data_IF_928116005623
#
_entry.id   IF_928116005623
#
_cell.length_a   1.000
_cell.length_b   1.000
_cell.length_c   1.000
_cell.angle_alpha   90.00
_cell.angle_beta   90.00
_cell.angle_gamma   90.00
#
_symmetry.space_group_name_H-M   'P 1'
#
loop_
_entity.id
_entity.type
_entity.pdbx_description
1 polymer ?
#
# COMPACT_ATOMS: atom_id res chain seq x y z
N UNK A 1 4.24 37.63 6.94
CA UNK A 1 3.69 35.65 6.08
C UNK A 1 4.11 35.08 7.13
N UNK A 2 2.85 34.66 7.65
CA UNK A 2 2.50 33.73 8.11
C UNK A 2 2.39 31.79 6.92
N UNK A 3 3.95 30.97 7.34
CA UNK A 3 4.01 29.91 6.62
C UNK A 3 2.52 29.27 7.38
N UNK A 4 1.52 29.20 6.48
CA UNK A 4 0.22 27.99 7.20
C UNK A 4 1.66 26.90 7.03
N UNK A 5 1.88 26.23 7.35
CA UNK A 5 2.55 25.17 8.28
C UNK A 5 1.08 24.11 8.10
N UNK A 6 0.97 23.76 6.65
CA UNK A 6 0.07 22.81 6.39
C UNK A 6 0.21 21.65 6.53
N UNK A 7 0.12 21.15 7.54
CA UNK A 7 0.67 19.69 8.25
C UNK A 7 -0.22 18.66 7.59
N UNK A 8 -1.67 18.52 7.39
CA UNK A 8 -2.36 17.64 6.45
C UNK A 8 -1.75 17.16 5.10
N UNK A 9 -0.96 18.27 4.26
CA UNK A 9 -0.40 17.58 3.18
C UNK A 9 0.90 16.95 2.74
N UNK A 10 1.91 17.21 3.83
CA UNK A 10 2.97 16.67 3.75
C UNK A 10 2.82 15.29 4.77
N UNK A 11 1.97 15.06 5.57
CA UNK A 11 2.05 13.46 6.14
C UNK A 11 1.48 12.70 5.18
N UNK A 12 0.61 13.25 4.26
CA UNK A 12 -0.28 11.99 3.46
C UNK A 12 0.55 12.07 2.09
N UNK A 13 2.10 12.32 1.68
CA UNK A 13 2.61 12.30 0.37
C UNK A 13 2.20 10.71 -0.18
N UNK A 14 2.47 10.76 -0.95
CA UNK A 14 2.64 8.86 -1.89
C UNK A 14 3.38 9.00 -2.76
N UNK A 15 3.89 7.77 -3.26
CA UNK A 15 4.54 7.71 -4.39
C UNK A 15 3.51 6.56 -4.90
N UNK A 16 2.98 6.38 -6.58
CA UNK A 16 2.48 5.49 -6.97
C UNK A 16 3.56 4.62 -7.83
N UNK A 17 2.98 3.11 -7.70
CA UNK A 17 3.93 2.32 -8.38
C UNK A 17 3.12 1.47 -9.43
N UNK A 18 3.43 1.13 -10.71
CA UNK A 18 2.84 0.31 -11.71
C UNK A 18 3.58 -0.61 -12.36
N UNK A 19 3.24 -1.58 -12.47
CA UNK A 19 3.84 -2.98 -13.65
C UNK A 19 3.52 -2.32 -15.27
N UNK A 20 4.19 -1.88 -15.91
CA UNK A 20 3.64 -2.31 -17.55
C UNK A 20 3.77 -3.49 -18.16
N UNK A 21 2.73 -4.51 -18.53
CA UNK A 21 2.88 -5.39 -19.30
C UNK A 21 2.99 -5.24 -20.59
N UNK A 22 3.80 -6.05 -21.00
CA UNK A 22 4.14 -6.20 -22.60
C UNK A 22 3.15 -5.85 -23.11
N UNK A 23 1.81 -6.07 -23.34
CA UNK A 23 1.04 -5.96 -24.07
C UNK A 23 0.44 -5.12 -24.16
N UNK A 24 0.76 -4.26 -22.79
CA UNK A 24 -0.01 -2.63 -22.57
C UNK A 24 0.29 -1.74 -22.92
N UNK A 25 -0.03 -1.12 -23.58
CA UNK A 25 0.26 0.44 -24.12
C UNK A 25 0.59 1.11 -22.99
N UNK A 26 1.81 1.88 -22.93
CA UNK A 26 2.13 3.04 -22.44
C UNK A 26 0.91 4.01 -21.93
N UNK A 27 -0.01 4.35 -22.80
CA UNK A 27 -1.05 5.38 -23.08
C UNK A 27 -2.31 4.48 -21.79
N UNK A 28 -2.47 3.74 -21.88
CA UNK A 28 -3.09 2.65 -20.99
C UNK A 28 -2.71 2.60 -19.47
N UNK A 29 -1.45 2.17 -19.27
CA UNK A 29 -0.51 2.52 -18.31
C UNK A 29 -0.93 3.89 -17.03
N UNK A 30 -0.24 4.90 -18.13
CA UNK A 30 -0.90 6.01 -17.51
C UNK A 30 -2.38 6.19 -17.58
N UNK A 31 -3.34 6.06 -17.95
CA UNK A 31 -4.57 6.40 -17.73
C UNK A 31 -5.20 6.16 -16.36
N UNK A 32 -4.48 4.40 -16.34
CA UNK A 32 -4.82 3.77 -14.63
C UNK A 32 -3.96 4.59 -13.66
N UNK A 33 -2.54 4.77 -13.70
CA UNK A 33 -2.09 5.85 -13.19
C UNK A 33 -2.71 7.34 -12.43
N UNK A 34 -3.45 8.10 -14.00
CA UNK A 34 -4.18 9.13 -13.55
C UNK A 34 -5.50 8.55 -12.46
N UNK A 35 -6.17 7.62 -13.22
CA UNK A 35 -7.36 6.89 -12.07
C UNK A 35 -6.99 6.62 -10.73
N UNK A 36 -5.58 6.31 -10.30
CA UNK A 36 -4.79 6.11 -8.90
C UNK A 36 -5.16 7.31 -8.39
N UNK A 37 -4.25 7.80 -9.23
CA UNK A 37 -3.79 9.52 -8.55
C UNK A 37 -4.89 10.06 -7.90
N UNK A 38 -6.07 10.03 -8.98
CA UNK A 38 -7.34 10.92 -8.84
C UNK A 38 -8.18 9.84 -7.24
N UNK A 39 -7.77 8.80 -7.37
CA UNK A 39 -8.45 8.07 -5.83
C UNK A 39 -7.91 8.58 -4.82
N UNK A 40 -6.49 8.44 -4.57
CA UNK A 40 -5.43 9.06 -4.07
C UNK A 40 -5.79 10.16 -3.28
N UNK A 41 -6.27 11.43 -4.64
CA UNK A 41 -6.28 12.47 -4.04
C UNK A 41 -8.08 12.63 -3.32
N UNK A 42 -8.59 11.65 -3.95
CA UNK A 42 -10.14 11.46 -2.80
C UNK A 42 -9.80 11.05 -1.52
N UNK A 43 -8.82 10.10 -1.32
CA UNK A 43 -8.18 9.75 0.25
C UNK A 43 -8.04 10.39 0.69
N UNK A 44 -8.02 11.85 0.35
CA UNK A 44 -6.84 12.96 1.07
C UNK A 44 -5.20 12.59 0.69
N UNK A 45 -5.10 11.83 -0.58
CA UNK A 45 -3.42 11.65 -0.20
C UNK A 45 -2.94 12.28 -1.35
N UNK A 46 -1.45 13.28 -1.62
CA UNK A 46 -1.33 13.36 -2.58
C UNK A 46 0.08 12.25 -3.04
N UNK A 47 0.04 12.83 -4.40
CA UNK A 47 1.06 11.41 -5.06
C UNK A 47 2.04 12.65 -5.78
N UNK A 48 3.46 12.53 -5.44
CA UNK A 48 4.29 13.23 -5.39
C UNK A 48 5.13 12.32 -6.80
N UNK A 49 4.94 11.65 -7.06
CA UNK A 49 6.15 10.45 -8.38
C UNK A 49 5.36 9.46 -8.61
N UNK A 50 5.82 9.28 -9.68
CA UNK A 50 4.88 7.55 -9.98
C UNK A 50 6.50 6.81 -10.72
N UNK A 51 5.95 5.92 -10.24
CA UNK A 51 7.46 4.54 -10.69
C UNK A 51 6.73 3.58 -11.40
N UNK A 52 7.34 3.38 -12.64
CA UNK A 52 7.04 2.10 -13.77
C UNK A 52 7.68 1.35 -13.71
N UNK A 53 7.52 0.09 -13.98
CA UNK A 53 8.15 -0.77 -14.43
C UNK A 53 7.83 -1.99 -15.63
N UNK A 54 8.56 -1.63 -16.70
CA UNK A 54 7.80 -2.63 -17.51
C UNK A 54 8.37 -4.05 -17.53
N UNK A 55 7.53 -5.13 -17.05
CA UNK A 55 7.52 -6.75 -16.96
C UNK A 55 6.80 -7.33 -17.94
N UNK A 56 6.95 -8.59 -18.26
CA UNK A 56 6.20 -9.72 -18.94
C UNK A 56 5.17 -10.18 -17.87
N UNK A 57 5.36 -9.78 -16.33
CA UNK A 57 4.08 -10.01 -15.16
C UNK A 57 4.33 -9.50 -14.28
N UNK A 58 4.02 -9.10 -13.28
CA UNK A 58 4.43 -8.86 -11.58
C UNK A 58 4.95 -10.03 -11.09
N UNK A 59 6.00 -9.19 -10.69
CA UNK A 59 7.23 -10.45 -9.92
C UNK A 59 6.18 -10.92 -8.45
N UNK A 60 6.42 -12.08 -8.38
CA UNK A 60 5.27 -12.86 -7.02
C UNK A 60 6.20 -12.82 -6.14
N UNK A 61 7.05 -12.54 -6.22
CA UNK A 61 7.86 -11.87 -4.58
C UNK A 61 7.64 -10.36 -4.09
N UNK A 62 7.95 -9.20 -5.03
CA UNK A 62 7.62 -8.34 -4.53
C UNK A 62 6.72 -7.29 -5.70
N UNK A 63 5.81 -7.91 -6.51
CA UNK A 63 5.46 -7.12 -7.75
C UNK A 63 6.11 -6.27 -8.38
N UNK A 64 7.38 -6.01 -8.22
CA UNK A 64 8.52 -5.04 -9.21
C UNK A 64 10.15 -6.07 -8.91
N UNK A 65 10.78 -6.33 -9.38
CA UNK A 65 12.06 -6.20 -9.30
C UNK A 65 12.86 -5.50 -8.50
N UNK A 66 14.22 -6.26 -8.12
CA UNK A 66 14.37 -5.80 -6.93
C UNK A 66 15.48 -4.37 -7.30
N UNK A 67 15.87 -4.48 -8.33
CA UNK A 67 16.53 -2.73 -8.96
C UNK A 67 15.34 -1.50 -8.36
N UNK A 68 14.11 -1.56 -8.59
CA UNK A 68 13.18 -0.55 -8.95
C UNK A 68 12.82 -0.54 -7.71
N UNK A 69 12.88 -2.12 -6.94
CA UNK A 69 12.15 -1.74 -5.61
C UNK A 69 13.57 -1.42 -4.58
N UNK A 70 14.47 -1.03 -4.90
CA UNK A 70 15.98 -0.78 -4.05
C UNK A 70 15.48 1.43 -4.52
N UNK A 71 15.60 1.32 -5.94
CA UNK A 71 14.96 2.91 -5.78
C UNK A 71 13.96 3.32 -5.60
N UNK A 72 12.67 2.87 -5.94
CA UNK A 72 11.63 3.38 -4.66
C UNK A 72 11.75 3.86 -2.97
N UNK A 73 12.64 2.79 -2.25
CA UNK A 73 13.01 2.38 -1.45
C UNK A 73 13.70 3.78 -0.57
N UNK A 74 14.93 3.81 -1.35
CA UNK A 74 15.86 4.80 -1.86
C UNK A 74 14.88 6.53 -1.64
N UNK A 75 14.12 6.35 -2.59
CA UNK A 75 13.51 7.80 -2.83
C UNK A 75 12.28 7.99 -1.21
N UNK A 76 11.76 7.27 -1.15
CA UNK A 76 10.42 6.89 -0.03
C UNK A 76 11.70 7.74 1.04
N UNK A 77 12.52 6.70 1.74
CA UNK A 77 13.26 7.15 2.80
C UNK A 77 13.44 9.10 2.25
N UNK A 78 14.59 9.30 1.61
CA UNK A 78 15.09 10.25 1.68
C UNK A 78 13.95 11.42 1.61
N UNK A 79 12.86 11.17 1.10
CA UNK A 79 11.43 12.24 0.95
C UNK A 79 10.83 11.93 1.84
N UNK A 80 10.95 11.25 2.62
CA UNK A 80 9.98 11.14 4.01
C UNK A 80 8.50 10.72 3.59
N UNK A 81 8.42 9.98 2.33
CA UNK A 81 7.61 9.58 1.61
C UNK A 81 6.42 8.65 2.49
N UNK A 82 5.06 8.77 3.00
CA UNK A 82 4.80 8.10 3.94
C UNK A 82 3.66 7.19 3.52
N UNK A 83 3.39 6.89 2.30
CA UNK A 83 2.40 5.66 1.51
C UNK A 83 3.30 5.53 0.34
N UNK A 84 2.97 3.85 -0.08
CA UNK A 84 3.38 3.56 -1.66
C UNK A 84 2.50 2.92 -1.72
N UNK A 85 2.02 3.37 -2.87
CA UNK A 85 0.44 2.29 -3.28
C UNK A 85 0.85 2.30 -4.81
N UNK A 86 0.56 1.00 -4.82
CA UNK A 86 0.67 -0.10 -5.74
C UNK A 86 -0.71 -0.28 -6.65
N UNK A 87 -0.55 -0.05 -8.08
CA UNK A 87 -1.65 -0.16 -8.91
C UNK A 87 -2.42 -1.73 -9.28
N UNK A 88 -2.39 -2.09 -8.35
CA UNK A 88 -2.85 -3.50 -8.52
C UNK A 88 -3.25 -4.21 -7.16
N UNK A 89 -3.77 -5.42 -7.02
CA UNK A 89 -3.64 -6.23 -6.12
C UNK A 89 -2.97 -6.59 -5.85
N UNK A 90 -2.17 -6.76 -4.34
CA UNK A 90 -1.46 -7.17 -4.18
C UNK A 90 -1.87 -8.30 -3.25
N UNK A 91 -0.85 -9.41 -3.41
CA UNK A 91 -0.99 -11.23 -3.37
C UNK A 91 -0.30 -11.07 -1.30
N UNK A 92 -1.09 -11.72 -0.10
CA UNK A 92 -0.56 -12.00 0.89
C UNK A 92 1.27 -11.92 0.82
N UNK A 93 1.95 -13.13 0.14
CA UNK A 93 3.22 -12.76 0.11
C UNK A 93 3.82 -11.52 -0.71
N UNK A 94 3.16 -11.41 -1.34
CA UNK A 94 3.84 -9.80 -1.96
C UNK A 94 3.96 -8.39 -0.64
N UNK A 95 2.37 -8.59 0.10
CA UNK A 95 2.64 -7.52 1.21
C UNK A 95 3.10 -7.83 1.97
N UNK A 96 3.33 -9.00 2.52
CA UNK A 96 4.21 -9.83 3.55
C UNK A 96 6.04 -9.08 3.33
N UNK A 97 6.56 -9.17 1.70
CA UNK A 97 7.70 -9.29 1.73
C UNK A 97 7.95 -7.41 1.34
N UNK A 98 7.34 -6.90 1.03
CA UNK A 98 6.69 -5.77 0.69
C UNK A 98 7.29 -4.58 1.81
N UNK A 99 6.38 -4.97 2.73
CA UNK A 99 6.54 -4.87 4.26
C UNK A 99 7.66 -4.34 4.69
N UNK A 100 8.59 -5.62 4.40
CA UNK A 100 9.93 -5.77 5.49
C UNK A 100 10.39 -4.49 4.94
N UNK A 101 10.42 -3.74 3.75
CA UNK A 101 11.45 -2.81 2.77
C UNK A 101 10.45 -1.54 3.43
N UNK A 102 8.85 -1.24 3.71
CA UNK A 102 8.49 -0.15 3.25
C UNK A 102 7.84 0.09 4.84
N UNK A 103 7.96 -0.83 5.41
CA UNK A 103 7.20 -0.91 7.14
C UNK A 103 5.66 -0.22 7.01
N UNK A 104 4.53 -0.71 7.03
CA UNK A 104 3.37 -0.33 6.67
C UNK A 104 2.96 1.00 6.12
N UNK A 105 4.03 1.12 5.27
CA UNK A 105 3.22 2.41 4.16
C UNK A 105 2.90 1.84 2.97
N UNK A 106 2.40 0.45 3.23
CA UNK A 106 1.80 -0.07 1.09
C UNK A 106 0.21 -0.11 1.89
N UNK A 107 -0.16 0.25 0.22
CA UNK A 107 -1.14 0.50 0.06
C UNK A 107 -1.28 -0.36 -1.21
N UNK A 108 -2.88 -1.24 -1.19
CA UNK A 108 -3.18 -1.75 -3.17
C UNK A 108 -4.15 -0.53 -3.71
N UNK A 109 -4.62 -0.78 -4.75
CA UNK A 109 -6.19 -0.58 -5.09
C UNK A 109 -6.74 -0.58 -4.06
N UNK A 110 -7.33 -1.78 -3.85
CA UNK A 110 -8.90 -2.37 -3.03
C UNK A 110 -8.62 -1.82 -1.66
N UNK A 111 -7.49 -1.41 -0.87
CA UNK A 111 -7.34 -0.71 0.22
C UNK A 111 -7.40 0.13 0.18
N UNK A 112 -7.07 0.93 -0.88
CA UNK A 112 -7.15 2.73 -1.12
C UNK A 112 -8.98 2.66 -1.33
N UNK A 113 -9.00 2.02 -2.10
CA UNK A 113 -11.01 2.30 -2.31
C UNK A 113 -11.64 1.78 -1.04
N UNK A 114 -11.00 1.05 -0.36
CA UNK A 114 -11.85 0.22 1.42
C UNK A 114 -11.78 1.81 1.70
N UNK A 115 -10.55 2.27 1.92
CA UNK A 115 -9.92 3.61 2.63
C UNK A 115 -10.78 4.70 2.58
N UNK A 116 -11.18 5.08 1.44
CA UNK A 116 -11.93 6.29 0.74
C UNK A 116 -13.71 5.99 1.33
N UNK A 117 -14.25 4.74 1.35
CA UNK A 117 -15.49 4.48 1.78
C UNK A 117 -15.73 4.09 3.36
N UNK A 118 -14.87 3.69 3.91
CA UNK A 118 -14.07 4.51 5.51
C UNK A 118 -14.72 5.56 5.76
N UNK A 119 -13.49 6.66 5.07
CA UNK A 119 -13.98 8.44 5.08
C UNK A 119 -15.18 8.80 4.92
N UNK A 120 -16.08 7.98 4.08
CA UNK A 120 -17.15 8.35 3.51
C UNK A 120 -18.49 7.89 4.47
N UNK A 121 -18.48 6.62 5.08
CA UNK A 121 -19.18 6.07 5.88
C UNK A 121 -20.06 7.14 7.09
N UNK A 122 -21.20 7.40 6.87
CA UNK A 122 -21.67 8.30 7.88
C UNK A 122 -22.99 7.77 8.88
N UNK A 123 -23.58 6.63 8.36
CA UNK A 123 -24.45 5.99 9.36
C UNK A 123 -23.33 4.62 10.19
N UNK A 124 -23.91 4.20 11.02
CA UNK A 124 -23.79 3.18 11.89
C UNK A 124 -23.67 1.99 11.31
N UNK A 125 -24.43 1.62 10.62
CA UNK A 125 -24.79 0.26 9.43
C UNK A 125 -23.61 0.82 8.74
N UNK A 126 -23.31 1.66 7.53
CA UNK A 126 -22.45 1.76 7.07
C UNK A 126 -20.98 1.86 7.24
N UNK A 127 -20.89 2.36 8.33
CA UNK A 127 -19.41 2.20 9.03
C UNK A 127 -19.08 0.41 9.03
N UNK A 128 -20.37 -0.09 9.99
CA UNK A 128 -19.78 -1.73 10.16
C UNK A 128 -19.85 -2.37 8.89
N UNK A 129 -20.62 -1.95 8.04
CA UNK A 129 -20.52 -2.54 6.54
C UNK A 129 -19.05 -2.20 5.54
N UNK A 130 -18.33 -1.39 5.89
CA UNK A 130 -17.31 -0.95 5.22
C UNK A 130 -16.40 -1.47 6.09
N UNK A 131 -16.62 -1.34 7.51
CA UNK A 131 -15.44 -2.48 8.49
C UNK A 131 -15.20 -3.73 8.40
N UNK A 132 -16.73 -4.47 7.75
CA UNK A 132 -16.63 -6.02 7.70
C UNK A 132 -15.92 -6.18 6.10
N UNK A 133 -16.19 -5.03 5.33
CA UNK A 133 -15.18 -5.10 4.05
C UNK A 133 -13.55 -5.15 4.03
N UNK A 134 -13.09 -4.22 4.93
CA UNK A 134 -11.66 -3.88 5.24
C UNK A 134 -10.95 -5.29 5.81
N UNK A 135 -12.05 -6.04 6.85
CA UNK A 135 -11.62 -6.88 7.93
C UNK A 135 -11.54 -8.78 6.52
N UNK A 136 -12.51 -8.52 5.85
CA UNK A 136 -12.73 -9.87 5.01
C UNK A 136 -11.28 -9.59 4.08
N UNK A 137 -10.83 -8.05 3.65
CA UNK A 137 -9.96 -8.17 2.72
C UNK A 137 -8.23 -8.33 3.30
N UNK A 138 -8.21 -7.60 4.38
CA UNK A 138 -7.31 -7.14 4.97
C UNK A 138 -6.96 -8.89 6.22
N UNK A 139 -7.71 -9.16 6.54
CA UNK A 139 -7.24 -10.63 7.31
C UNK A 139 -6.64 -11.86 6.41
N UNK A 140 -6.87 -12.21 5.43
CA UNK A 140 -6.38 -13.27 4.69
C UNK A 140 -4.59 -12.72 4.16
N UNK A 141 -4.37 -11.63 4.34
CA UNK A 141 -3.15 -10.76 3.79
C UNK A 141 -2.47 -10.49 5.35
N UNK A 142 -3.12 -10.06 6.47
CA UNK A 142 -2.26 -9.87 7.64
C UNK A 142 -1.79 -11.25 7.96
N UNK A 143 -2.60 -11.98 7.84
CA UNK A 143 -2.54 -13.48 8.72
C UNK A 143 -1.27 -14.67 8.29
N UNK A 144 -0.44 -13.72 7.06
CA UNK A 144 0.92 -14.35 6.71
C UNK A 144 2.21 -13.45 7.66
N UNK A 145 1.77 -12.10 7.56
CA UNK A 145 2.36 -11.37 8.86
C UNK A 145 2.70 -11.74 10.01
N UNK A 146 1.42 -11.89 10.92
CA UNK A 146 1.20 -12.34 11.69
C UNK A 146 1.99 -13.80 12.63
N UNK A 147 1.66 -14.60 11.38
CA UNK A 147 2.54 -15.98 11.67
C UNK A 147 3.86 -15.43 11.97
N UNK A 148 4.30 -14.47 11.01
CA UNK A 148 6.10 -14.67 10.88
C UNK A 148 6.31 -13.66 12.15
N UNK A 149 5.57 -12.99 12.86
CA UNK A 149 5.76 -12.06 13.99
C UNK A 149 5.50 -13.41 15.14
N UNK A 150 4.90 -14.14 15.02
CA UNK A 150 4.47 -14.94 16.11
C UNK A 150 5.85 -16.07 16.45
N UNK A 151 6.40 -16.43 15.22
CA UNK A 151 7.83 -17.09 14.67
C UNK A 151 8.61 -16.23 15.47
N UNK A 152 8.90 -14.76 15.39
CA UNK A 152 9.97 -14.39 15.76
C UNK A 152 10.23 -14.65 17.26
N UNK A 153 8.42 -14.14 17.61
CA UNK A 153 8.48 -14.07 19.58
C UNK A 153 8.44 -15.60 20.27
N UNK A 154 8.48 -16.87 19.81
CA UNK A 154 8.52 -17.92 19.89
C UNK A 154 9.49 -17.98 19.92
N UNK A 155 10.76 -17.72 19.14
CA UNK A 155 11.69 -17.97 19.34
C UNK A 155 12.20 -17.62 20.03
N UNK A 156 12.16 -16.49 20.84
CA UNK A 156 12.54 -15.69 22.12
C UNK A 156 12.22 -16.04 23.45
N UNK A 157 11.01 -16.23 22.99
CA UNK A 157 10.14 -16.33 24.67
C UNK A 157 8.41 -17.22 24.05
N UNK A 158 8.77 -18.60 24.52
CA UNK A 158 7.69 -18.76 24.01
C UNK A 158 6.26 -19.29 24.65
N UNK A 159 6.48 -18.42 25.85
CA UNK A 159 5.36 -18.33 26.48
C UNK A 159 4.26 -16.74 25.99
N UNK A 160 4.53 -16.01 25.31
CA UNK A 160 4.00 -14.98 25.00
C UNK A 160 2.52 -15.04 24.32
N UNK A 161 2.60 -16.16 23.20
CA UNK A 161 1.34 -16.54 22.85
C UNK A 161 0.58 -17.86 23.09
N UNK A 162 1.10 -18.32 24.24
CA UNK A 162 0.29 -19.68 24.58
C UNK A 162 -0.99 -19.71 25.45
N UNK A 163 -2.17 -19.58 24.72
CA UNK A 163 -3.61 -19.68 25.56
C UNK A 163 -4.22 -18.10 26.08
N UNK A 164 -3.12 -17.31 25.80
CA UNK A 164 -3.81 -16.13 26.11
C UNK A 164 -4.53 -15.13 25.39
#
# INVERSE_FOLDING_TARGET
MGETIDTAPEQRRAVLVAVVRERQDERQANEYLDELEFLAETAGIRSVKRFTQRLAAPSAKTFIGEGKLAEIAAFVEENEIRYVIFDDELSPSQLRNLDKVFKNKIYDRTSLILDIFVQRATTAYAKAQVELAQCQYLLPRLAGMWTHLERQRGGTGTRGGAGE
#
